data_IF_334336771537
#
_entry.id   IF_334336771537
#
_cell.length_a   1.000
_cell.length_b   1.000
_cell.length_c   1.000
_cell.angle_alpha   90.00
_cell.angle_beta   90.00
_cell.angle_gamma   90.00
#
_symmetry.space_group_name_H-M   'P 1'
#
loop_
_entity.id
_entity.type
_entity.pdbx_description
1 polymer ?
#
# COMPACT_ATOMS: atom_id res chain seq x y z
N UNK A 1 0.13 -26.20 -11.30
CA UNK A 1 0.07 -26.51 -9.75
C UNK A 1 -0.28 -25.70 -9.18
N UNK A 2 -1.08 -25.47 -8.04
CA UNK A 2 -1.94 -24.71 -7.35
C UNK A 2 -1.48 -23.56 -6.92
N UNK A 3 -1.53 -22.25 -6.91
CA UNK A 3 -1.05 -21.55 -6.51
C UNK A 3 -1.08 -21.27 -4.59
N UNK A 4 -0.05 -20.79 -4.13
CA UNK A 4 -0.07 -21.18 -2.77
C UNK A 4 -0.99 -20.33 -1.88
N UNK A 5 -1.60 -20.49 -0.73
CA UNK A 5 -2.33 -20.08 -0.08
C UNK A 5 -2.00 -19.03 1.05
N UNK A 6 -2.65 -17.80 0.94
CA UNK A 6 -2.58 -16.37 2.11
C UNK A 6 -2.96 -17.14 3.61
N UNK A 7 -1.60 -17.29 4.50
CA UNK A 7 -1.58 -17.94 5.77
C UNK A 7 -2.61 -18.09 6.83
N UNK A 8 -3.06 -16.20 6.61
CA UNK A 8 -4.12 -16.02 7.09
C UNK A 8 -5.68 -15.97 7.16
N UNK A 9 -5.37 -15.77 5.32
CA UNK A 9 -6.77 -16.15 4.94
C UNK A 9 -7.39 -17.49 4.23
N UNK A 10 -6.43 -17.99 4.17
CA UNK A 10 -6.70 -19.80 3.42
C UNK A 10 -7.26 -19.34 2.17
N UNK A 11 -6.55 -18.60 1.38
CA UNK A 11 -7.08 -18.14 0.05
C UNK A 11 -6.13 -18.32 -0.82
N UNK A 12 -5.96 -18.61 -2.46
CA UNK A 12 -5.07 -18.32 -2.82
C UNK A 12 -4.23 -16.82 -3.36
N UNK A 13 -2.78 -16.78 -3.34
CA UNK A 13 -2.10 -15.30 -3.02
C UNK A 13 -2.83 -15.09 -4.38
N UNK A 14 -2.71 -15.76 -5.73
CA UNK A 14 -3.67 -15.19 -7.46
C UNK A 14 -4.78 -15.20 -7.33
N UNK A 15 -5.76 -14.92 -6.49
CA UNK A 15 -6.85 -15.11 -6.21
C UNK A 15 -7.16 -13.98 -7.04
N UNK A 16 -8.58 -13.90 -8.32
CA UNK A 16 -8.55 -12.96 -9.15
C UNK A 16 -9.75 -12.05 -7.83
N UNK A 17 -10.22 -11.16 -8.68
CA UNK A 17 -11.04 -10.01 -7.66
C UNK A 17 -12.73 -10.89 -7.65
N UNK A 18 -12.97 -10.96 -6.53
CA UNK A 18 -14.15 -11.54 -6.50
C UNK A 18 -15.67 -10.12 -7.05
N UNK A 19 -16.21 -11.27 -7.44
CA UNK A 19 -17.72 -9.92 -7.81
C UNK A 19 -18.18 -9.33 -6.76
N UNK A 20 -18.14 -7.88 -6.50
CA UNK A 20 -18.97 -7.26 -5.34
C UNK A 20 -17.63 -6.93 -4.45
N UNK A 21 -16.35 -7.26 -4.75
CA UNK A 21 -15.33 -7.00 -4.07
C UNK A 21 -14.35 -5.94 -4.54
N UNK A 22 -13.81 -4.72 -4.03
CA UNK A 22 -12.93 -3.87 -4.68
C UNK A 22 -11.58 -3.96 -4.35
N UNK A 23 -10.30 -3.72 -5.15
CA UNK A 23 -8.68 -3.61 -4.78
C UNK A 23 -8.18 -2.18 -4.75
N UNK A 24 -7.03 -2.16 -3.81
CA UNK A 24 -6.31 -1.12 -3.77
C UNK A 24 -4.56 -1.43 -4.00
N UNK A 25 -3.92 -0.85 -4.20
CA UNK A 25 -2.29 -0.88 -3.94
C UNK A 25 -1.44 0.31 -3.84
N UNK A 26 -1.01 -0.38 -2.03
CA UNK A 26 -0.15 1.16 -1.55
C UNK A 26 1.38 0.58 -1.52
N UNK A 27 2.10 1.29 -1.78
CA UNK A 27 3.69 1.64 -1.19
C UNK A 27 4.09 2.56 -0.25
N UNK A 28 4.19 1.69 0.97
CA UNK A 28 4.70 2.31 2.24
C UNK A 28 6.13 2.27 2.81
N UNK A 29 6.54 1.94 2.06
CA UNK A 29 8.37 1.61 2.47
C UNK A 29 8.13 -0.08 2.22
N UNK A 30 9.31 -0.59 3.29
CA UNK A 30 9.12 -2.21 3.23
C UNK A 30 7.38 -2.85 3.29
N UNK A 31 7.56 -4.30 2.54
CA UNK A 31 6.47 -4.41 2.26
C UNK A 31 5.66 -5.13 3.88
N UNK A 32 6.18 -5.52 4.59
CA UNK A 32 6.49 -6.67 5.18
C UNK A 32 5.07 -6.15 6.49
N UNK A 33 5.86 -4.90 7.05
CA UNK A 33 4.91 -4.11 8.07
C UNK A 33 3.83 -3.52 7.63
N UNK A 34 3.62 -3.13 6.32
CA UNK A 34 2.50 -2.93 5.15
C UNK A 34 1.35 -4.13 4.99
N UNK A 35 1.72 -5.17 4.91
CA UNK A 35 1.00 -5.92 4.79
C UNK A 35 0.30 -6.63 6.03
N UNK A 36 1.33 -6.70 7.23
CA UNK A 36 0.58 -7.27 8.12
C UNK A 36 -0.44 -6.24 8.80
N UNK A 37 -0.37 -4.70 8.42
CA UNK A 37 -1.11 -3.99 8.91
C UNK A 37 -2.67 -3.80 8.27
N UNK A 38 -2.27 -4.16 7.16
CA UNK A 38 -3.81 -4.33 5.90
C UNK A 38 -4.57 -5.57 6.52
N UNK A 39 -3.55 -7.08 6.84
CA UNK A 39 -4.73 -8.01 6.61
C UNK A 39 -5.54 -8.28 8.23
N UNK A 40 -4.98 -7.14 9.64
CA UNK A 40 -5.61 -6.65 10.53
C UNK A 40 -6.95 -6.40 10.68
N UNK A 41 -7.25 -5.81 9.31
CA UNK A 41 -8.50 -4.92 9.34
C UNK A 41 -9.26 -5.74 8.65
N UNK A 42 -10.85 -5.07 9.38
CA UNK A 42 -12.12 -6.06 9.51
C UNK A 42 -12.84 -5.63 8.00
N UNK A 43 -12.65 -6.70 6.81
CA UNK A 43 -13.38 -6.44 5.53
C UNK A 43 -12.18 -6.23 4.72
N UNK A 44 -10.87 -6.16 4.88
CA UNK A 44 -10.11 -7.18 4.29
C UNK A 44 -10.10 -8.68 4.17
N UNK A 45 -10.36 -8.76 2.59
CA UNK A 45 -10.41 -10.15 2.25
C UNK A 45 -8.80 -10.69 1.30
N UNK A 46 -8.38 -10.00 1.13
CA UNK A 46 -6.76 -10.69 0.76
C UNK A 46 -5.74 -9.77 0.04
N UNK A 47 -4.60 -9.84 1.35
CA UNK A 47 -3.52 -8.52 1.34
C UNK A 47 -2.33 -9.91 0.21
N UNK A 48 -1.64 -9.97 -0.64
CA UNK A 48 -0.17 -9.67 -1.02
C UNK A 48 0.53 -9.05 -1.69
N UNK A 49 1.89 -9.22 -1.24
CA UNK A 49 3.02 -8.23 -1.69
C UNK A 49 3.95 -8.73 -3.03
N UNK A 50 4.56 -7.71 -3.68
CA UNK A 50 4.53 -7.67 -4.70
C UNK A 50 4.96 -6.45 -5.24
N UNK A 51 5.56 -6.16 -6.51
CA UNK A 51 6.22 -5.37 -7.29
C UNK A 51 5.52 -4.18 -8.10
N UNK A 52 5.34 -3.20 -8.16
CA UNK A 52 4.63 -2.41 -8.86
C UNK A 52 5.05 -0.95 -9.80
N UNK A 53 4.46 0.06 -10.20
CA UNK A 53 5.00 1.19 -10.98
C UNK A 53 6.50 1.15 -11.54
N UNK A 54 7.13 -0.02 -12.24
CA UNK A 54 8.22 0.35 -12.73
C UNK A 54 8.11 -0.16 -14.42
N UNK A 55 9.02 -0.37 -14.53
CA UNK A 55 9.07 -0.83 -16.20
C UNK A 55 9.44 -2.29 -16.40
N UNK A 56 10.01 -3.29 -15.88
CA UNK A 56 10.77 -3.87 -16.13
C UNK A 56 9.62 -4.92 -15.88
N UNK A 57 8.95 -6.00 -16.73
CA UNK A 57 8.29 -6.85 -16.60
C UNK A 57 8.74 -8.25 -15.65
N UNK A 58 8.02 -8.92 -14.44
CA UNK A 58 8.59 -9.95 -13.73
C UNK A 58 10.00 -10.05 -13.07
N UNK A 59 9.80 -8.85 -12.14
CA UNK A 59 11.24 -8.50 -11.59
C UNK A 59 11.60 -9.29 -10.72
N UNK A 60 12.67 -9.77 -10.55
CA UNK A 60 13.08 -10.58 -9.10
C UNK A 60 12.93 -9.77 -7.78
N UNK A 61 12.97 -9.89 -6.51
CA UNK A 61 13.23 -9.08 -5.23
C UNK A 61 14.55 -8.61 -5.48
N UNK A 62 16.07 -9.40 -5.75
CA UNK A 62 17.09 -8.59 -6.31
C UNK A 62 16.81 -7.76 -6.97
N UNK A 63 16.68 -7.61 -8.10
CA UNK A 63 16.55 -6.46 -9.05
C UNK A 63 16.08 -5.45 -8.90
N UNK A 64 14.76 -5.44 -7.26
CA UNK A 64 14.30 -4.25 -7.25
C UNK A 64 14.88 -3.67 -6.14
N UNK A 65 15.45 -4.34 -5.41
CA UNK A 65 16.85 -4.25 -4.09
C UNK A 65 17.96 -3.21 -4.77
N UNK A 66 18.19 -4.18 -5.86
CA UNK A 66 19.73 -3.37 -7.17
C UNK A 66 19.09 -1.84 -7.38
N UNK A 67 17.78 -1.84 -7.70
CA UNK A 67 17.65 -0.79 -8.49
C UNK A 67 17.24 -0.54 -9.93
N UNK A 68 17.03 0.25 -10.60
CA UNK A 68 16.81 0.01 -11.88
C UNK A 68 15.73 -0.38 -12.53
N UNK A 69 14.78 -0.72 -12.09
CA UNK A 69 13.52 -1.27 -12.68
C UNK A 69 12.56 -0.57 -12.37
N UNK A 70 12.72 0.25 -11.77
CA UNK A 70 11.51 1.56 -11.33
C UNK A 70 10.40 1.11 -10.53
N UNK A 71 10.58 0.20 -9.80
CA UNK A 71 9.37 -0.55 -8.94
C UNK A 71 9.43 -0.20 -7.57
N UNK A 72 7.79 0.11 -6.91
CA UNK A 72 7.65 0.26 -5.59
C UNK A 72 7.92 -1.12 -5.12
N UNK A 73 8.19 -1.35 -4.06
CA UNK A 73 7.11 -2.77 -2.63
C UNK A 73 6.21 -1.89 -2.51
N UNK A 74 5.05 -2.72 -3.03
CA UNK A 74 3.93 -2.57 -2.76
C UNK A 74 2.83 -3.84 -2.11
N UNK A 75 1.76 -3.26 -1.58
CA UNK A 75 0.71 -4.43 -0.74
C UNK A 75 -0.61 -4.11 -2.04
N UNK A 76 -0.49 -5.47 -2.64
CA UNK A 76 -2.19 -5.51 -2.68
C UNK A 76 -3.22 -5.51 -2.16
N UNK A 77 -4.25 -5.44 -1.98
CA UNK A 77 -5.60 -4.88 -0.74
C UNK A 77 -6.74 -5.90 -1.81
N UNK A 78 -7.53 -6.99 -1.38
CA UNK A 78 -8.55 -7.09 -2.32
C UNK A 78 -9.49 -6.71 -0.55
N UNK A 79 -10.91 -5.82 -1.23
CA UNK A 79 -11.50 -5.82 0.36
C UNK A 79 -13.30 -5.73 -0.13
N UNK A 80 -13.71 -5.82 1.26
CA UNK A 80 -15.29 -5.43 0.69
C UNK A 80 -16.14 -4.12 1.03
N UNK A 81 -15.80 -3.55 0.27
CA UNK A 81 -16.24 -1.73 0.14
C UNK A 81 -17.99 -1.54 1.38
N UNK A 82 -18.12 -3.11 1.34
CA UNK A 82 -19.62 -2.85 2.63
C UNK A 82 -19.04 -2.97 3.92
N UNK A 83 -18.06 -3.26 3.90
CA UNK A 83 -17.15 -3.35 5.55
C UNK A 83 -16.33 -2.34 5.84
N UNK A 84 -15.18 -2.14 4.98
CA UNK A 84 -14.43 -1.07 5.16
C UNK A 84 -14.26 -0.51 3.96
N UNK A 85 -14.39 0.96 3.69
CA UNK A 85 -14.59 1.84 2.92
C UNK A 85 -12.94 2.30 1.86
N UNK A 86 -12.80 2.56 1.29
CA UNK A 86 -11.61 3.13 0.43
C UNK A 86 -10.70 4.04 1.42
N UNK A 87 -11.74 5.38 1.63
CA UNK A 87 -11.47 6.53 2.88
C UNK A 87 -10.84 5.96 3.91
N UNK A 88 -11.23 4.75 4.59
CA UNK A 88 -10.55 3.96 5.45
C UNK A 88 -9.37 3.53 5.25
N UNK A 89 -9.35 2.88 4.02
CA UNK A 89 -7.84 2.44 3.83
C UNK A 89 -6.93 3.46 3.57
N UNK A 90 -7.07 4.63 2.63
CA UNK A 90 -6.63 5.89 2.36
C UNK A 90 -6.37 6.09 4.08
N UNK A 91 -7.06 6.63 4.98
CA UNK A 91 -6.52 6.88 6.02
C UNK A 91 -5.95 5.99 7.23
N UNK A 92 -5.90 4.97 7.13
CA UNK A 92 -5.05 4.18 7.24
C UNK A 92 -3.61 4.02 6.52
N UNK A 93 -3.57 4.27 5.48
CA UNK A 93 -2.12 4.58 4.87
C UNK A 93 -1.42 5.75 5.39
N UNK A 94 -2.11 6.82 5.09
CA UNK A 94 -1.42 8.03 5.37
C UNK A 94 -0.96 8.32 7.14
N UNK A 95 -1.59 7.43 7.82
CA UNK A 95 -1.50 7.45 9.39
C UNK A 95 -0.18 6.45 9.79
N UNK A 96 0.39 5.61 9.23
CA UNK A 96 1.04 4.56 9.09
C UNK A 96 2.52 4.17 8.51
N UNK A 97 2.97 6.03 7.73
CA UNK A 97 4.13 5.65 7.57
C UNK A 97 4.26 7.57 7.04
N UNK A 98 5.69 7.68 7.32
CA UNK A 98 5.96 9.26 6.48
C UNK A 98 5.86 9.51 5.04
N UNK A 99 4.50 9.75 4.56
CA UNK A 99 4.89 10.35 3.42
C UNK A 99 5.76 11.54 2.48
N UNK A 100 6.34 12.31 3.35
CA UNK A 100 6.93 13.15 2.90
C UNK A 100 8.72 13.21 2.59
N UNK A 101 8.93 11.88 2.94
CA UNK A 101 10.41 11.51 2.42
C UNK A 101 11.27 10.99 1.42
N UNK A 102 10.09 11.05 0.40
CA UNK A 102 11.13 11.02 -0.93
C UNK A 102 10.56 9.45 -1.17
N UNK A 103 12.26 9.02 -1.86
CA UNK A 103 12.94 7.79 -1.93
C UNK A 103 12.87 7.09 -0.79
N UNK A 104 12.26 7.27 0.01
CA UNK A 104 12.67 6.69 1.58
C UNK A 104 11.45 6.28 2.53
N UNK A 105 11.56 5.14 3.43
CA UNK A 105 10.54 5.39 4.63
C UNK A 105 11.63 4.77 5.47
N UNK A 106 11.86 5.49 6.66
CA UNK A 106 12.49 5.51 7.71
C UNK A 106 14.21 4.95 7.55
N UNK A 107 14.63 4.44 8.05
CA UNK A 107 15.68 3.26 7.61
C UNK A 107 15.91 2.69 6.34
N UNK A 108 15.18 2.68 5.77
CA UNK A 108 15.16 2.31 3.94
C UNK A 108 15.28 3.10 3.24
N UNK A 109 15.85 2.98 2.77
CA UNK A 109 16.63 4.19 1.41
C UNK A 109 16.41 3.38 0.08
N UNK A 110 16.42 4.15 -0.67
CA UNK A 110 15.54 3.51 -2.23
C UNK A 110 14.38 4.03 -2.95
N UNK A 111 14.68 3.47 -4.13
CA UNK A 111 12.96 4.26 -4.97
C UNK A 111 12.01 3.49 -4.34
N UNK A 112 12.35 2.09 -4.24
CA UNK A 112 11.53 0.64 -4.13
C UNK A 112 10.79 1.16 -2.56
N UNK A 113 10.85 1.96 -1.84
CA UNK A 113 10.55 2.33 -0.53
C UNK A 113 9.75 3.38 -0.86
N UNK A 114 9.46 4.10 -1.78
CA UNK A 114 8.65 5.17 -1.97
C UNK A 114 7.37 5.31 -1.64
N UNK A 115 6.70 6.18 -1.35
CA UNK A 115 5.12 6.33 -0.68
C UNK A 115 4.53 6.30 -2.23
N UNK A 116 3.63 5.74 -2.56
CA UNK A 116 2.98 5.10 -3.64
C UNK A 116 1.15 5.13 -3.42
N UNK A 117 0.35 5.44 -4.45
CA UNK A 117 -1.04 4.92 -4.24
C UNK A 117 -1.37 4.85 -5.61
N UNK A 118 -1.44 3.42 -6.24
CA UNK A 118 -2.18 3.25 -7.46
C UNK A 118 -3.64 2.86 -7.64
N UNK A 119 -4.85 3.83 -8.23
CA UNK A 119 -6.34 3.77 -8.27
C UNK A 119 -6.73 3.10 -9.60
N UNK A 120 -7.39 2.53 -9.13
CA UNK A 120 -8.13 1.03 -10.17
C UNK A 120 -9.54 2.02 -11.41
N UNK A 121 -10.41 3.17 -10.60
CA UNK A 121 -11.20 3.61 -10.75
C UNK A 121 -11.25 5.60 -10.71
N UNK A 122 -11.80 6.37 -10.79
CA UNK A 122 -11.72 7.44 -11.27
C UNK A 122 -12.26 8.32 -9.78
N UNK A 123 -13.13 7.60 -9.03
CA UNK A 123 -13.65 7.90 -8.03
C UNK A 123 -12.50 7.35 -6.84
N UNK A 124 -11.17 6.50 -6.80
CA UNK A 124 -10.63 6.17 -5.83
C UNK A 124 -9.38 7.41 -6.19
N UNK A 125 -9.16 7.79 -7.33
CA UNK A 125 -8.22 8.77 -8.02
C UNK A 125 -8.61 10.03 -7.30
N UNK A 126 -10.06 10.07 -7.11
CA UNK A 126 -10.64 11.73 -6.98
C UNK A 126 -9.93 11.48 -5.03
N UNK A 127 -10.64 10.19 -4.34
CA UNK A 127 -10.47 10.32 -2.59
C UNK A 127 -8.81 10.10 -2.62
N UNK A 128 -8.42 9.86 -3.34
CA UNK A 128 -6.57 9.55 -2.58
C UNK A 128 -5.97 11.14 -3.24
N UNK A 129 -6.75 11.88 -4.02
CA UNK A 129 -6.03 13.27 -4.52
C UNK A 129 -6.97 14.33 -3.22
N UNK A 130 -8.01 14.26 -2.66
CA UNK A 130 -8.76 15.19 -1.86
C UNK A 130 -7.93 14.48 -0.60
N UNK A 131 -7.75 13.16 -0.05
CA UNK A 131 -7.09 13.19 1.19
C UNK A 131 -6.10 13.39 1.06
N UNK A 132 -4.81 13.55 -0.38
CA UNK A 132 -3.58 14.08 -0.09
C UNK A 132 -3.61 15.63 0.71
N UNK A 133 -4.00 16.46 -0.07
CA UNK A 133 -4.22 17.90 0.16
C UNK A 133 -4.57 17.67 1.75
N UNK A 134 -5.88 17.32 1.81
CA UNK A 134 -6.08 17.48 3.83
C UNK A 134 -5.28 17.43 4.72
N UNK A 135 -4.46 15.87 4.17
CA UNK A 135 -3.54 15.66 5.15
C UNK A 135 -2.22 16.42 5.08
N UNK A 136 -1.84 16.55 3.83
CA UNK A 136 -1.02 17.91 3.47
C UNK A 136 -0.91 19.50 4.10
N UNK A 137 -2.02 19.68 4.52
CA UNK A 137 -2.57 20.80 4.96
C UNK A 137 -2.01 20.38 6.97
N UNK A 138 -2.71 19.63 7.29
CA UNK A 138 -2.41 18.97 8.77
C UNK A 138 -1.17 18.38 9.10
N UNK A 139 -0.31 18.48 8.03
CA UNK A 139 1.18 17.96 7.92
C UNK A 139 2.03 19.21 8.01
N UNK A 140 1.50 20.09 7.02
CA UNK A 140 2.43 22.02 7.45
C UNK A 140 2.30 22.31 8.73
N UNK A 141 1.21 22.30 9.21
CA UNK A 141 0.78 22.42 10.59
C UNK A 141 1.54 22.11 11.68
N UNK A 142 2.22 20.63 11.50
CA UNK A 142 3.16 20.67 12.44
C UNK A 142 4.45 20.14 11.47
N UNK A 143 4.60 21.30 11.03
CA UNK A 143 6.08 21.49 10.20
C UNK A 143 6.69 20.33 9.47
N UNK A 144 6.03 19.71 8.77
CA UNK A 144 6.30 18.24 8.22
C UNK A 144 6.93 19.37 6.45
N UNK A 145 7.91 18.67 5.95
CA UNK A 145 7.33 18.67 3.97
C UNK A 145 6.54 18.38 3.31
N UNK A 146 6.74 18.73 2.12
CA UNK A 146 5.40 18.44 1.44
C UNK A 146 5.72 16.90 1.00
N UNK A 147 4.09 15.98 0.88
CA UNK A 147 4.28 15.29 0.86
C UNK A 147 4.25 14.67 -1.00
N UNK A 148 5.36 13.60 -0.58
CA UNK A 148 6.09 13.17 -1.79
C UNK A 148 5.08 11.61 -2.91
N UNK A 149 4.01 11.52 -1.86
CA UNK A 149 3.09 10.08 -2.34
C UNK A 149 2.85 10.86 -3.65
N UNK A 150 3.02 9.33 -4.90
CA UNK A 150 2.95 9.55 -6.11
C UNK A 150 1.42 9.12 -5.96
N UNK A 151 0.34 9.50 -6.75
CA UNK A 151 -1.13 8.70 -6.93
C UNK A 151 -1.19 8.77 -8.58
N UNK A 152 -1.15 6.90 -8.95
CA UNK A 152 -1.03 6.67 -10.27
C UNK A 152 -1.76 5.82 -10.42
N UNK A 153 -2.39 5.89 -11.89
CA UNK A 153 -3.26 4.12 -12.82
C UNK A 153 -2.50 3.24 -12.59
N UNK A 154 -3.23 1.96 -11.74
CA UNK A 154 -2.80 1.07 -11.61
C UNK A 154 -2.52 0.01 -12.90
N UNK A 155 -1.00 -0.17 -13.10
CA UNK A 155 -0.68 -0.83 -13.89
C UNK A 155 -0.53 -2.54 -13.59
N UNK A 156 0.65 -3.27 -14.10
CA UNK A 156 0.97 -4.52 -13.75
C UNK A 156 1.52 -4.56 -12.08
N UNK A 157 0.63 -5.36 -11.49
CA UNK A 157 1.52 -5.87 -10.53
C UNK A 157 1.79 -7.57 -10.33
N UNK A 158 3.32 -7.29 -10.16
CA UNK A 158 3.91 -8.57 -9.72
C UNK A 158 4.11 -9.21 -8.51
N UNK A 159 3.89 -10.43 -8.13
CA UNK A 159 3.51 -10.64 -6.89
C UNK A 159 5.33 -11.23 -6.54
N UNK A 160 5.44 -10.86 -5.54
CA UNK A 160 6.94 -10.94 -4.61
C UNK A 160 6.59 -12.76 -3.95
N UNK A 161 8.18 -13.30 -4.32
CA UNK A 161 8.51 -14.54 -4.02
C UNK A 161 7.54 -15.00 -2.63
N UNK A 162 6.98 -15.89 -2.41
CA UNK A 162 6.56 -17.17 -1.37
C UNK A 162 6.79 -16.83 -0.29
N UNK A 163 8.06 -16.55 -0.03
CA UNK A 163 8.72 -16.07 1.46
C UNK A 163 8.78 -15.02 1.39
N UNK A 164 7.94 -14.20 0.78
CA UNK A 164 8.31 -12.55 1.28
C UNK A 164 6.59 -12.54 1.51
N UNK A 165 5.42 -13.37 1.18
CA UNK A 165 4.23 -12.85 1.23
C UNK A 165 3.83 -13.74 3.04
N UNK A 166 3.44 -13.08 3.67
CA UNK A 166 2.62 -12.71 5.32
C UNK A 166 4.05 -13.09 6.19
N UNK A 167 5.24 -12.57 5.63
CA UNK A 167 6.55 -12.66 6.34
C UNK A 167 6.53 -12.41 7.78
N UNK A 168 5.28 -11.39 8.52
CA UNK A 168 5.67 -11.08 9.65
C UNK A 168 4.45 -12.03 10.34
N UNK A 169 4.14 -12.96 9.86
CA UNK A 169 3.20 -13.97 10.21
C UNK A 169 4.12 -15.43 10.56
N UNK A 170 4.95 -15.29 9.49
CA UNK A 170 6.16 -16.38 9.64
C UNK A 170 7.07 -16.09 10.82
N UNK A 171 7.42 -14.94 10.79
CA UNK A 171 8.23 -14.21 11.51
C UNK A 171 8.01 -13.09 12.26
N UNK A 172 7.19 -13.31 13.45
CA UNK A 172 6.67 -12.12 14.04
C UNK A 172 7.58 -11.07 14.62
N UNK A 173 9.09 -11.03 15.24
CA UNK A 173 9.90 -10.41 15.43
C UNK A 173 10.62 -9.89 13.95
N UNK A 174 10.18 -9.72 13.17
CA UNK A 174 11.09 -9.73 11.91
C UNK A 174 10.63 -8.44 12.03
N UNK A 175 11.52 -8.15 10.65
CA UNK A 175 12.08 -6.25 10.54
C UNK A 175 10.44 -5.97 10.06
N UNK A 176 10.42 -4.35 10.67
CA UNK A 176 9.26 -3.26 10.70
C UNK A 176 9.60 -2.05 10.58
N UNK A 177 9.88 -1.75 9.78
CA UNK A 177 10.41 -0.19 9.50
C UNK A 177 8.62 0.84 9.46
N UNK A 178 8.03 0.48 9.30
CA UNK A 178 6.79 1.32 9.35
C UNK A 178 6.33 2.32 10.33
N UNK A 179 5.98 3.79 10.32
CA UNK A 179 6.42 4.59 11.59
C UNK A 179 5.45 5.92 10.89
N UNK A 180 4.52 6.28 11.42
CA UNK A 180 3.60 7.23 11.15
C UNK A 180 4.29 8.67 11.41
N UNK A 181 3.73 9.84 11.22
CA UNK A 181 4.48 10.71 11.62
C UNK A 181 3.90 11.14 12.77
N UNK A 182 3.05 10.42 13.25
CA UNK A 182 1.85 10.55 14.79
C UNK A 182 0.76 11.63 14.54
N UNK A 183 0.83 12.18 13.00
CA UNK A 183 -0.53 13.01 12.56
C UNK A 183 -1.52 12.25 12.25
N UNK A 184 -2.75 12.40 12.72
CA UNK A 184 -3.93 12.10 12.41
C UNK A 184 -4.52 12.54 11.13
N UNK A 185 -4.94 11.41 10.08
CA UNK A 185 -5.31 11.88 9.05
C UNK A 185 -7.01 12.05 9.05
N UNK A 186 -7.43 12.57 8.22
CA UNK A 186 -9.31 12.66 8.69
C UNK A 186 -9.61 11.55 7.81
N UNK A 187 -10.73 11.19 7.96
CA UNK A 187 -11.99 10.35 7.00
C UNK A 187 -12.34 11.61 6.15
N UNK A 188 -11.86 10.95 4.88
CA UNK A 188 -12.10 12.22 3.57
C UNK A 188 -13.33 11.63 3.11
N UNK A 189 -14.32 12.15 3.38
CA UNK A 189 -15.79 11.61 3.16
C UNK A 189 -16.12 12.38 1.47
N UNK A 190 -15.66 11.72 0.17
CA UNK A 190 -15.95 12.47 -1.44
C UNK A 190 -17.57 12.85 -1.77
N UNK A 191 -18.67 12.10 -1.00
CA UNK A 191 -19.80 12.73 -0.72
C UNK A 191 -20.42 13.87 -0.83
N UNK A 192 -19.49 14.83 0.08
CA UNK A 192 -20.24 15.93 0.22
C UNK A 192 -20.04 17.31 -0.64
N UNK A 193 -19.20 16.85 -2.10
CA UNK A 193 -18.94 17.44 -2.61
C UNK A 193 -19.79 17.45 -4.16
N UNK A 194 -21.08 16.91 -4.24
CA UNK A 194 -21.52 16.95 -5.35
C UNK A 194 -22.81 17.72 -5.19
#
# INVERSE_FOLDING_TARGET
MTAPLHRIFDRPLDAEVPKGLDQAIFGMGCYWGVERLFWQLDGVWLTSVGFAGGNVPDPTYKQVCEGGTGHAEVVRIIYDSSRISYERLLQVFWENHNPTQGNRQGNDVGSQYRSMIMYFTDSQRAAAELSKADYSNRLAVEGFPDITTQILPAGPFYPAQEDHQQYLDRYPDGYCGLRGTGVQAPLTDVSEEL
#
